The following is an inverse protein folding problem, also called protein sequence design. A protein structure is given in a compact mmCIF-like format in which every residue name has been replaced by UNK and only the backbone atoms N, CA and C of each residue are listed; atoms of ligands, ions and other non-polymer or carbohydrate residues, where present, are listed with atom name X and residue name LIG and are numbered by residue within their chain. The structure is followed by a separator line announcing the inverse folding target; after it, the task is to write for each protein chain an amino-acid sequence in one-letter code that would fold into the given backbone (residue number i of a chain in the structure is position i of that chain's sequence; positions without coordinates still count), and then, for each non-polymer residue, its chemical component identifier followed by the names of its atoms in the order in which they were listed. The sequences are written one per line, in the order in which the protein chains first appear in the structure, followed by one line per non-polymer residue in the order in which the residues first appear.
data_IF_790540756348
#
_entry.id   IF_790540756348
#
_cell.length_a   1.000
_cell.length_b   1.000
_cell.length_c   1.000
_cell.angle_alpha   90.00
_cell.angle_beta   90.00
_cell.angle_gamma   90.00
#
_symmetry.space_group_name_H-M   'P 1'
#
loop_
_entity.id
_entity.type
_entity.pdbx_description
1 polymer ?
#
# COMPACT_ATOMS: atom_id res chain seq x y z
N UNK A 1 45.66 11.24 -27.62
CA UNK A 1 44.39 10.83 -28.75
C UNK A 1 43.01 10.12 -27.91
N UNK A 2 42.56 11.15 -27.98
CA UNK A 2 40.96 10.57 -26.70
C UNK A 2 40.15 10.31 -27.85
N UNK A 3 39.47 9.19 -27.55
CA UNK A 3 38.44 8.55 -27.97
C UNK A 3 37.46 8.48 -27.69
N UNK A 4 36.70 9.63 -27.75
CA UNK A 4 34.27 9.81 -27.75
C UNK A 4 34.18 8.87 -28.05
N UNK A 5 33.82 7.70 -28.18
CA UNK A 5 32.65 6.98 -28.52
C UNK A 5 31.33 7.03 -28.18
N UNK A 6 30.75 7.90 -29.08
CA UNK A 6 29.06 8.32 -29.15
C UNK A 6 28.10 7.12 -28.73
N UNK A 7 27.58 7.65 -27.61
CA UNK A 7 26.41 6.73 -27.36
C UNK A 7 25.32 6.77 -28.61
N UNK A 8 24.99 5.94 -28.90
CA UNK A 8 23.53 6.06 -30.06
C UNK A 8 22.78 5.03 -29.89
N UNK A 9 21.77 7.07 -28.90
CA UNK A 9 20.61 6.71 -28.12
C UNK A 9 19.32 6.69 -29.78
N UNK A 10 19.13 5.56 -29.92
CA UNK A 10 17.68 5.54 -30.72
C UNK A 10 16.77 5.89 -30.10
N UNK A 11 15.98 6.76 -30.95
CA UNK A 11 14.43 7.05 -30.28
C UNK A 11 13.77 6.81 -31.51
N UNK A 12 13.79 5.38 -31.09
CA UNK A 12 12.39 4.64 -31.86
C UNK A 12 10.97 5.73 -31.35
N UNK A 13 10.73 6.76 -32.49
CA UNK A 13 8.92 7.53 -32.64
C UNK A 13 8.17 6.04 -31.53
N UNK A 14 7.86 7.05 -30.44
CA UNK A 14 6.11 6.08 -30.21
C UNK A 14 5.24 7.19 -30.56
N UNK A 15 4.60 6.00 -31.71
CA UNK A 15 3.28 6.36 -32.30
C UNK A 15 2.93 6.71 -30.91
N UNK A 16 2.20 7.79 -30.35
CA UNK A 16 0.66 7.84 -29.52
C UNK A 16 -0.35 7.26 -30.34
N UNK A 17 -0.85 5.78 -30.25
CA UNK A 17 -1.92 5.36 -30.52
C UNK A 17 -2.87 5.93 -29.41
N UNK A 18 -3.61 6.93 -28.79
CA UNK A 18 -4.96 7.29 -28.40
C UNK A 18 -5.93 6.23 -28.65
N UNK A 19 -5.48 5.11 -27.88
CA UNK A 19 -6.70 3.66 -27.90
C UNK A 19 -7.63 4.46 -26.45
N UNK A 20 -9.00 4.43 -26.90
CA UNK A 20 -9.75 4.31 -25.62
C UNK A 20 -9.96 3.30 -25.41
N UNK A 21 -9.45 3.08 -24.08
CA UNK A 21 -9.71 1.92 -23.52
C UNK A 21 -11.16 2.25 -23.05
N UNK A 22 -12.09 1.16 -23.76
CA UNK A 22 -13.45 0.91 -23.19
C UNK A 22 -13.53 0.33 -21.76
N UNK A 23 -14.13 1.58 -20.90
CA UNK A 23 -14.02 0.89 -19.17
C UNK A 23 -15.22 -0.20 -19.42
N UNK A 24 -14.25 -1.47 -19.21
CA UNK A 24 -15.07 -2.82 -18.26
C UNK A 24 -15.03 -2.30 -16.59
N UNK A 25 -15.79 -1.73 -16.53
CA UNK A 25 -16.04 -1.12 -14.81
C UNK A 25 -16.30 -2.60 -14.09
N UNK A 26 -15.66 -3.79 -13.78
CA UNK A 26 -16.68 -4.80 -12.97
C UNK A 26 -16.78 -3.96 -11.57
N UNK A 27 -17.19 -4.24 -10.87
CA UNK A 27 -18.55 -3.69 -9.50
C UNK A 27 -17.70 -4.00 -8.15
N UNK A 28 -15.83 -4.09 -8.69
CA UNK A 28 -15.50 -4.07 -7.46
C UNK A 28 -14.70 -2.79 -6.42
N UNK A 29 -15.45 -3.30 -4.74
CA UNK A 29 -14.47 -1.76 -4.41
C UNK A 29 -13.55 -2.38 -3.39
N UNK A 30 -12.29 -1.56 -4.13
CA UNK A 30 -11.36 -1.33 -3.72
C UNK A 30 -11.56 -0.73 -2.07
N UNK A 31 -10.85 -1.79 -0.46
CA UNK A 31 -11.35 -1.17 0.16
C UNK A 31 -10.45 0.47 0.76
N UNK A 32 -10.01 0.93 -0.55
CA UNK A 32 -9.15 1.99 -0.57
C UNK A 32 -9.74 2.98 -1.92
N UNK A 33 -10.85 2.66 -2.13
CA UNK A 33 -11.07 3.23 -3.81
C UNK A 33 -11.59 4.76 -3.80
N UNK A 34 -12.39 5.13 -2.73
CA UNK A 34 -12.49 6.57 -2.85
C UNK A 34 -11.62 7.38 -2.60
N UNK A 35 -11.63 8.53 -3.45
CA UNK A 35 -10.71 9.61 -3.18
C UNK A 35 -11.02 10.02 -1.86
N UNK A 36 -10.20 10.54 -1.48
CA UNK A 36 -9.72 11.56 -0.04
C UNK A 36 -9.26 13.35 -0.89
N UNK A 37 -10.45 13.34 -1.59
CA UNK A 37 -10.93 14.97 -1.89
C UNK A 37 -11.99 15.33 -1.12
N UNK A 38 -11.89 16.15 -0.65
CA UNK A 38 -13.30 17.05 -0.08
C UNK A 38 -13.81 17.17 -0.36
N UNK A 39 -14.40 16.84 -1.62
CA UNK A 39 -16.00 16.55 -2.15
C UNK A 39 -16.03 15.10 -2.52
N UNK A 40 -15.97 14.35 -1.74
CA UNK A 40 -15.86 12.50 -1.74
C UNK A 40 -16.54 12.18 -0.41
N UNK A 41 -15.92 12.69 0.45
CA UNK A 41 -15.47 12.39 2.05
C UNK A 41 -17.54 12.46 2.40
N UNK A 42 -17.32 11.34 3.03
CA UNK A 42 -18.82 11.54 4.54
C UNK A 42 -18.89 13.16 4.27
N UNK A 43 -20.22 13.82 4.46
CA UNK A 43 -20.39 15.79 4.33
C UNK A 43 -19.80 16.11 5.43
N UNK A 44 -20.04 15.89 6.97
CA UNK A 44 -19.46 16.12 7.83
C UNK A 44 -18.37 15.99 8.30
N UNK A 45 -17.04 15.05 7.25
CA UNK A 45 -15.98 15.31 8.00
C UNK A 45 -14.92 16.04 6.63
N UNK A 46 -15.78 16.60 5.53
CA UNK A 46 -14.99 17.70 5.29
C UNK A 46 -14.03 18.09 6.08
N UNK A 47 -12.88 17.96 5.84
CA UNK A 47 -11.65 18.21 6.81
C UNK A 47 -10.80 19.47 7.83
N UNK A 48 -11.82 20.52 7.64
CA UNK A 48 -11.46 21.95 7.78
C UNK A 48 -11.99 21.60 9.14
N UNK A 49 -12.26 21.13 9.97
CA UNK A 49 -12.49 21.19 11.19
C UNK A 49 -12.14 20.15 11.97
N UNK A 50 -11.45 20.29 12.87
CA UNK A 50 -11.22 19.11 14.48
C UNK A 50 -12.30 19.64 15.08
N UNK A 51 -13.80 19.03 15.26
CA UNK A 51 -14.58 19.29 16.13
C UNK A 51 -14.42 18.33 17.16
N UNK A 52 -14.83 19.29 18.13
CA UNK A 52 -14.71 18.83 20.14
C UNK A 52 -16.06 18.14 19.87
N UNK A 53 -15.58 16.83 20.71
CA UNK A 53 -17.09 16.26 21.32
C UNK A 53 -17.34 16.95 22.51
N UNK A 54 -18.36 17.27 22.26
CA UNK A 54 -19.35 17.80 23.60
C UNK A 54 -19.88 16.16 23.90
N UNK A 55 -19.34 15.75 25.13
CA UNK A 55 -19.89 15.03 25.78
C UNK A 55 -21.47 14.88 26.08
N UNK A 56 -22.31 13.78 25.97
CA UNK A 56 -23.91 13.12 26.31
C UNK A 56 -24.09 11.81 26.64
N UNK A 57 -24.85 11.69 27.53
CA UNK A 57 -24.88 10.37 27.88
C UNK A 57 -25.73 9.54 26.44
N UNK A 58 -25.01 8.06 26.62
CA UNK A 58 -25.23 7.24 25.41
C UNK A 58 -27.07 6.74 25.47
N UNK A 59 -27.80 6.84 24.28
CA UNK A 59 -28.69 6.22 24.37
C UNK A 59 -28.61 5.24 24.09
N UNK A 60 -28.99 3.28 25.02
CA UNK A 60 -29.03 2.60 24.50
C UNK A 60 -29.26 2.23 22.77
N UNK A 61 -27.92 2.06 22.07
CA UNK A 61 -28.30 2.36 20.37
C UNK A 61 -28.57 0.58 20.19
N UNK A 62 -29.89 0.34 19.22
CA UNK A 62 -30.42 -0.65 18.85
C UNK A 62 -29.10 -1.35 17.91
N UNK A 63 -28.18 -2.00 18.23
CA UNK A 63 -27.48 -2.50 16.93
C UNK A 63 -27.82 -2.91 15.75
N UNK A 64 -28.05 -2.68 14.80
CA UNK A 64 -28.18 -3.50 13.55
C UNK A 64 -26.54 -4.27 13.27
N UNK A 65 -26.58 -5.75 13.01
CA UNK A 65 -25.58 -6.52 12.94
C UNK A 65 -25.76 -6.59 11.39
N UNK A 66 -24.07 -6.12 10.97
CA UNK A 66 -23.98 -6.38 9.54
C UNK A 66 -23.37 -7.29 9.31
N UNK A 67 -23.32 -8.13 7.98
CA UNK A 67 -23.41 -9.70 7.71
C UNK A 67 -21.93 -9.47 7.01
N UNK A 68 -20.91 -10.84 6.53
CA UNK A 68 -19.74 -10.52 6.20
C UNK A 68 -19.93 -12.01 5.44
N UNK A 69 -19.10 -12.48 4.41
CA UNK A 69 -18.82 -13.57 3.86
C UNK A 69 -18.41 -14.44 4.57
N UNK A 70 -16.73 -13.48 4.80
CA UNK A 70 -15.77 -14.36 6.14
C UNK A 70 -15.34 -13.49 6.91
N UNK A 71 -15.13 -14.13 8.40
CA UNK A 71 -14.28 -13.87 9.44
C UNK A 71 -12.81 -13.77 9.43
N UNK A 72 -12.19 -14.46 8.46
CA UNK A 72 -10.48 -14.71 7.90
C UNK A 72 -10.37 -14.91 6.38
N UNK A 73 -9.70 -13.46 6.00
CA UNK A 73 -9.82 -13.64 4.94
C UNK A 73 -7.53 -13.79 4.26
N UNK A 74 -7.74 -14.10 2.91
CA UNK A 74 -6.26 -13.65 3.11
C UNK A 74 -5.78 -12.10 1.90
N UNK A 75 -4.52 -11.85 1.85
CA UNK A 75 -4.20 -11.09 1.60
C UNK A 75 -5.14 -10.69 0.02
N UNK A 76 -5.43 -9.39 -0.60
CA UNK A 76 -5.76 -9.20 -1.65
C UNK A 76 -7.36 -10.04 -2.17
N UNK A 77 -8.14 -10.31 -1.12
CA UNK A 77 -9.43 -11.24 -0.84
C UNK A 77 -10.54 -10.33 -1.08
N UNK A 78 -11.40 -10.57 -1.72
CA UNK A 78 -12.69 -10.36 -2.05
C UNK A 78 -13.48 -10.49 -0.24
N UNK A 79 -14.51 -9.38 0.44
CA UNK A 79 -15.23 -9.73 1.49
C UNK A 79 -16.41 -9.52 1.16
N UNK A 80 -17.58 -10.07 0.70
CA UNK A 80 -18.79 -9.44 0.81
C UNK A 80 -19.51 -8.90 1.93
N UNK A 81 -20.00 -7.32 1.74
CA UNK A 81 -21.06 -6.80 3.12
C UNK A 81 -21.70 -6.87 2.64
N UNK A 82 -23.19 -7.18 3.92
CA UNK A 82 -24.36 -7.12 3.67
C UNK A 82 -25.32 -6.37 4.90
N UNK A 83 -26.25 -5.80 4.52
CA UNK A 83 -26.97 -4.73 5.83
C UNK A 83 -28.42 -4.70 5.65
N UNK A 84 -29.15 -4.56 6.47
CA UNK A 84 -29.91 -3.85 6.19
C UNK A 84 -30.43 -2.59 6.42
N UNK A 85 -31.19 -2.20 4.50
CA UNK A 85 -31.71 -0.86 4.83
C UNK A 85 -32.50 -0.26 6.15
N UNK A 86 -31.60 1.01 6.31
CA UNK A 86 -32.87 1.67 7.71
C UNK A 86 -34.12 2.82 7.11
N UNK A 87 -35.15 2.60 7.54
CA UNK A 87 -36.30 3.43 6.65
C UNK A 87 -36.36 4.63 7.00
N UNK A 88 -35.21 5.21 7.31
CA UNK A 88 -34.97 6.97 7.39
C UNK A 88 -33.40 7.00 5.95
N UNK A 89 -33.20 6.44 5.28
CA UNK A 89 -31.93 6.32 4.89
C UNK A 89 -31.43 8.01 4.44
N UNK A 90 -30.67 8.14 4.27
CA UNK A 90 -29.84 9.44 4.08
C UNK A 90 -29.11 9.01 2.74
N UNK A 91 -29.03 10.12 1.26
CA UNK A 91 -28.18 10.98 1.28
C UNK A 91 -27.26 10.30 0.83
N UNK A 92 -26.09 10.68 2.16
CA UNK A 92 -24.39 10.49 2.48
C UNK A 92 -24.27 8.72 3.84
N UNK A 93 -25.24 8.06 3.79
CA UNK A 93 -25.26 7.18 4.48
C UNK A 93 -24.27 6.38 3.68
N UNK A 94 -23.52 5.78 4.45
CA UNK A 94 -22.08 5.20 4.85
C UNK A 94 -21.47 3.72 5.48
N UNK A 95 -20.92 3.26 4.55
CA UNK A 95 -20.18 1.90 5.17
C UNK A 95 -18.68 2.58 5.32
N UNK A 96 -18.32 2.25 6.29
CA UNK A 96 -16.46 2.25 6.67
C UNK A 96 -15.77 1.12 6.82
N UNK A 97 -14.31 0.83 6.70
CA UNK A 97 -13.87 -0.08 7.43
C UNK A 97 -13.03 0.52 8.14
N UNK A 98 -12.94 -0.12 9.32
CA UNK A 98 -12.67 0.23 10.38
C UNK A 98 -10.70 -0.39 11.81
N UNK A 99 -10.03 0.11 11.93
CA UNK A 99 -9.62 -1.05 13.39
C UNK A 99 -10.34 -0.69 14.26
N UNK A 100 -10.51 -1.83 15.23
CA UNK A 100 -11.96 -2.48 15.78
C UNK A 100 -11.39 -1.23 16.98
N UNK A 101 -10.02 -1.31 17.58
CA UNK A 101 -9.82 0.16 18.87
C UNK A 101 -10.51 2.09 18.37
N UNK A 102 -10.95 1.85 17.06
CA UNK A 102 -11.53 3.02 16.76
C UNK A 102 -12.70 3.56 17.45
N UNK A 103 -12.84 4.90 18.45
CA UNK A 103 -14.15 4.98 18.83
C UNK A 103 -15.34 4.66 17.99
N UNK A 104 -16.73 4.12 18.20
CA UNK A 104 -17.81 4.39 17.69
C UNK A 104 -18.38 5.48 17.36
N UNK A 105 -18.31 6.12 18.93
CA UNK A 105 -19.51 7.33 19.29
C UNK A 105 -18.45 8.95 18.37
N UNK A 106 -17.05 8.61 18.28
CA UNK A 106 -16.32 9.67 18.01
C UNK A 106 -16.06 9.31 16.62
N UNK A 107 -15.47 8.16 16.28
CA UNK A 107 -14.59 8.02 14.95
C UNK A 107 -15.30 7.80 13.82
N UNK A 108 -16.59 8.46 13.55
CA UNK A 108 -17.24 8.31 11.90
C UNK A 108 -16.78 8.28 10.83
N UNK A 109 -15.46 9.80 11.27
CA UNK A 109 -14.39 10.16 10.04
C UNK A 109 -13.34 9.26 10.07
N UNK A 110 -12.63 8.35 10.73
CA UNK A 110 -11.73 7.39 11.28
C UNK A 110 -11.76 6.23 10.86
N UNK A 111 -12.21 6.23 9.21
CA UNK A 111 -12.03 4.76 8.30
C UNK A 111 -10.73 4.94 8.10
N UNK A 112 -10.68 3.42 7.10
CA UNK A 112 -9.52 3.26 6.44
C UNK A 112 -9.74 3.86 4.81
N UNK A 113 -11.17 3.61 5.04
CA UNK A 113 -12.10 3.49 3.60
C UNK A 113 -13.36 3.77 3.84
N UNK A 114 -14.89 3.98 2.85
CA UNK A 114 -16.05 3.98 2.66
C UNK A 114 -16.31 3.79 1.24
N UNK A 115 -17.44 3.67 1.54
CA UNK A 115 -18.59 3.19 0.56
C UNK A 115 -20.01 4.02 0.87
N UNK A 116 -20.64 4.92 0.35
CA UNK A 116 -21.93 5.26 -0.12
C UNK A 116 -23.04 4.09 0.17
N UNK A 117 -23.95 4.08 0.29
CA UNK A 117 -24.59 2.56 0.34
C UNK A 117 -26.18 2.87 -0.29
N UNK A 118 -26.55 4.10 -0.34
CA UNK A 118 -27.53 4.05 -1.18
C UNK A 118 -27.81 3.57 -2.05
N UNK A 119 -29.72 2.91 -1.78
CA UNK A 119 -29.97 1.85 -3.06
C UNK A 119 -29.45 0.16 -2.89
N UNK A 120 -28.37 0.75 -2.08
CA UNK A 120 -27.29 -0.95 -2.02
C UNK A 120 -27.54 -1.57 -0.60
N UNK A 121 -28.07 -2.76 -0.62
CA UNK A 121 -27.76 -4.14 0.13
C UNK A 121 -26.74 -4.39 0.58
N UNK A 122 -25.80 -4.84 -0.65
CA UNK A 122 -24.53 -5.10 0.01
C UNK A 122 -23.49 -4.45 -1.12
N UNK A 123 -21.84 -4.83 -0.83
CA UNK A 123 -21.01 -4.70 -1.87
C UNK A 123 -19.67 -5.72 -1.10
N UNK A 124 -19.06 -5.33 -2.34
CA UNK A 124 -17.96 -6.44 -2.04
C UNK A 124 -16.47 -5.33 -1.96
N UNK A 125 -15.80 -5.86 -1.31
CA UNK A 125 -14.32 -5.65 -0.60
C UNK A 125 -13.41 -6.25 -0.82
N UNK A 126 -11.94 -5.16 -1.48
CA UNK A 126 -10.92 -5.91 -1.86
C UNK A 126 -10.17 -5.90 -0.62
N UNK A 127 -10.11 -6.93 0.47
CA UNK A 127 -9.39 -6.88 1.56
C UNK A 127 -7.55 -7.00 1.53
N UNK A 128 -6.93 -5.78 1.65
CA UNK A 128 -5.46 -6.28 2.10
C UNK A 128 -4.88 -6.63 2.99
N UNK A 129 -4.28 -7.24 3.70
CA UNK A 129 -3.32 -7.46 5.36
C UNK A 129 -2.70 -6.09 6.14
N UNK A 130 -3.50 -5.52 6.41
CA UNK A 130 -3.54 -4.65 7.34
C UNK A 130 -2.50 -4.90 8.80
N UNK A 131 -2.44 -5.94 8.86
CA UNK A 131 -1.87 -6.81 10.47
C UNK A 131 -2.90 -5.94 11.36
N UNK A 132 -3.77 -6.23 11.41
CA UNK A 132 -4.96 -5.54 12.21
C UNK A 132 -6.21 -6.74 12.26
N UNK A 133 -7.53 -6.42 12.85
CA UNK A 133 -8.09 -6.50 13.18
C UNK A 133 -9.18 -5.71 12.64
N UNK A 134 -10.13 -5.56 11.90
CA UNK A 134 -10.96 -4.98 11.31
C UNK A 134 -12.52 -5.00 11.71
N UNK A 135 -13.16 -3.99 11.08
CA UNK A 135 -14.38 -4.29 11.44
C UNK A 135 -15.70 -3.18 10.69
N UNK A 136 -16.47 -3.47 9.52
CA UNK A 136 -17.13 -2.73 8.75
C UNK A 136 -18.52 -1.91 9.98
N UNK A 137 -18.72 -0.52 9.65
CA UNK A 137 -19.25 0.07 10.45
C UNK A 137 -20.31 0.81 9.86
N UNK A 138 -21.65 0.79 9.94
CA UNK A 138 -22.78 1.49 8.86
C UNK A 138 -22.35 2.75 10.23
N UNK A 139 -22.99 4.07 9.51
CA UNK A 139 -23.05 5.30 9.84
C UNK A 139 -24.39 6.39 9.13
N UNK A 140 -24.93 6.40 9.96
CA UNK A 140 -26.29 7.61 9.15
C UNK A 140 -26.90 8.59 9.82
N UNK A 141 -27.56 9.50 9.28
CA UNK A 141 -27.75 10.95 10.24
C UNK A 141 -29.04 10.87 10.25
N UNK A 142 -29.19 11.73 10.88
CA UNK A 142 -31.36 12.27 11.11
C UNK A 142 -32.21 12.71 9.81
N UNK A 143 -33.29 12.00 9.73
CA UNK A 143 -33.72 12.18 8.85
C UNK A 143 -33.90 13.60 7.25
N UNK A 144 -33.35 14.28 8.06
CA UNK A 144 -32.88 15.96 7.33
C UNK A 144 -31.29 15.78 6.63
N UNK A 145 -30.75 14.62 6.88
CA UNK A 145 -29.45 14.61 6.71
C UNK A 145 -28.48 16.04 6.87
N UNK A 146 -28.76 16.38 7.90
CA UNK A 146 -27.91 17.59 8.54
C UNK A 146 -27.58 17.36 10.08
N UNK A 147 -27.98 16.46 10.74
CA UNK A 147 -26.92 16.16 12.42
C UNK A 147 -25.77 15.73 11.96
N UNK A 148 -24.87 15.18 13.12
CA UNK A 148 -23.82 14.93 12.73
C UNK A 148 -24.01 12.84 12.66
N UNK A 149 -23.22 12.32 12.22
CA UNK A 149 -22.88 10.73 11.95
C UNK A 149 -23.62 10.08 13.37
N UNK A 150 -24.61 9.45 13.04
CA UNK A 150 -24.98 8.30 14.21
C UNK A 150 -24.58 6.70 13.65
N UNK A 151 -24.01 5.90 14.44
CA UNK A 151 -23.75 4.75 14.63
C UNK A 151 -25.03 4.05 14.50
N UNK A 152 -25.15 3.40 13.29
CA UNK A 152 -26.06 2.33 13.18
C UNK A 152 -25.75 0.69 13.54
N UNK A 153 -24.79 0.34 13.37
CA UNK A 153 -24.55 -0.91 13.25
C UNK A 153 -23.00 -1.39 12.99
N UNK A 154 -22.54 -2.43 13.04
CA UNK A 154 -21.29 -2.99 12.21
C UNK A 154 -21.31 -4.39 12.06
N UNK A 155 -20.12 -5.26 11.41
CA UNK A 155 -19.64 -5.98 11.09
C UNK A 155 -19.67 -7.11 12.07
N UNK A 156 -19.26 -8.45 12.29
CA UNK A 156 -18.20 -9.54 13.30
C UNK A 156 -16.73 -8.61 12.71
N UNK A 157 -16.23 -9.03 13.83
CA UNK A 157 -14.88 -8.69 13.34
C UNK A 157 -14.07 -9.04 12.16
N UNK A 158 -12.94 -8.86 11.31
CA UNK A 158 -12.50 -9.70 10.38
C UNK A 158 -11.06 -9.43 10.41
N UNK A 159 -10.45 -10.23 10.11
CA UNK A 159 -8.74 -10.35 10.35
C UNK A 159 -8.38 -11.35 9.14
N UNK A 160 -7.01 -10.19 9.06
CA UNK A 160 -5.70 -11.22 7.96
C UNK A 160 -5.80 -13.16 8.80
N UNK A 161 -5.99 -14.31 8.04
CA UNK A 161 -6.10 -15.41 8.28
C UNK A 161 -4.67 -15.35 9.22
N UNK A 162 -3.66 -14.77 8.64
CA UNK A 162 -2.39 -14.83 9.27
C UNK A 162 -1.91 -13.25 8.82
N UNK A 163 -2.05 -12.48 10.46
CA UNK A 163 -1.37 -11.35 10.72
C UNK A 163 -0.07 -10.71 10.49
N UNK A 164 0.76 -12.23 10.61
CA UNK A 164 2.21 -12.08 10.74
C UNK A 164 3.16 -12.96 9.54
N UNK A 165 1.96 -12.55 8.58
CA UNK A 165 2.19 -13.27 7.07
C UNK A 165 3.49 -12.19 6.37
N UNK A 166 4.41 -12.33 5.51
CA UNK A 166 5.21 -11.65 4.74
C UNK A 166 4.40 -10.71 3.80
N UNK A 167 4.65 -9.69 3.49
CA UNK A 167 3.87 -8.88 2.83
C UNK A 167 4.38 -7.85 2.32
N UNK A 168 4.13 -7.20 1.47
CA UNK A 168 4.88 -5.59 0.48
C UNK A 168 5.99 -6.49 0.22
N UNK A 169 6.45 -7.41 -0.63
CA UNK A 169 7.48 -8.14 -0.47
C UNK A 169 8.14 -7.44 -1.92
N UNK A 170 9.36 -7.05 -1.78
CA UNK A 170 9.85 -6.13 -3.15
C UNK A 170 11.50 -6.15 -2.74
N UNK A 171 11.75 -6.09 -4.51
CA UNK A 171 13.56 -6.12 -4.49
C UNK A 171 14.25 -4.91 -4.90
N UNK A 172 15.56 -4.83 -4.07
CA UNK A 172 15.92 -3.93 -4.84
C UNK A 172 17.84 -4.07 -5.16
N UNK A 173 18.17 -3.24 -5.43
CA UNK A 173 19.83 -3.67 -6.19
C UNK A 173 20.49 -3.37 -4.95
N UNK A 174 21.55 -3.65 -4.44
CA UNK A 174 22.78 -3.55 -3.51
C UNK A 174 24.27 -3.00 -4.76
N UNK A 175 24.62 -2.20 -3.77
CA UNK A 175 26.39 -2.26 -4.52
C UNK A 175 26.80 -2.60 -5.37
N UNK A 176 27.14 -3.96 -4.80
CA UNK A 176 27.72 -4.59 -5.60
C UNK A 176 27.01 -5.55 -6.90
N UNK A 177 27.28 -6.12 -7.71
CA UNK A 177 26.56 -6.42 -9.09
C UNK A 177 26.03 -7.90 -8.66
N UNK A 178 26.67 -8.24 -7.75
CA UNK A 178 26.73 -10.02 -7.27
C UNK A 178 25.23 -9.73 -6.40
N UNK A 179 24.83 -8.61 -5.72
CA UNK A 179 23.80 -8.09 -4.56
C UNK A 179 22.27 -7.78 -5.28
N UNK A 180 21.87 -8.25 -4.02
CA UNK A 180 20.46 -8.25 -4.08
C UNK A 180 19.69 -7.78 -3.11
N UNK A 181 19.33 -6.68 -2.48
CA UNK A 181 18.21 -6.67 -1.70
C UNK A 181 16.78 -7.50 -1.58
N UNK A 182 16.39 -8.15 -0.34
CA UNK A 182 14.88 -8.62 -0.49
C UNK A 182 14.33 -8.20 0.87
N UNK A 183 13.56 -7.04 0.71
CA UNK A 183 12.53 -6.47 1.76
C UNK A 183 11.00 -7.11 1.71
N UNK A 184 10.21 -7.22 2.94
CA UNK A 184 9.28 -7.69 3.23
C UNK A 184 8.78 -6.78 4.69
N UNK A 185 7.40 -6.86 4.87
CA UNK A 185 6.63 -6.26 6.05
C UNK A 185 6.21 -7.14 6.95
N UNK A 186 6.29 -7.59 8.45
CA UNK A 186 5.43 -8.42 8.55
C UNK A 186 4.80 -7.49 9.94
N UNK A 187 3.98 -7.99 10.66
CA UNK A 187 3.35 -7.83 12.40
C UNK A 187 4.11 -8.29 13.49
N UNK A 188 5.53 -8.96 13.04
CA UNK A 188 6.42 -9.62 14.59
C UNK A 188 7.79 -9.17 14.17
N UNK A 189 8.58 -8.60 15.09
CA UNK A 189 10.02 -9.22 15.25
C UNK A 189 10.48 -10.20 15.76
N UNK A 190 9.96 -10.84 16.75
CA UNK A 190 10.08 -11.70 17.44
C UNK A 190 11.64 -12.29 17.11
N UNK A 191 11.57 -13.02 15.35
CA UNK A 191 12.46 -13.80 14.81
C UNK A 191 13.37 -13.23 14.30
N UNK A 192 14.37 -13.65 13.73
CA UNK A 192 15.71 -12.87 12.60
C UNK A 192 14.76 -13.32 11.26
N UNK A 193 14.21 -12.34 10.69
CA UNK A 193 14.36 -12.49 9.17
C UNK A 193 14.82 -13.29 8.11
N UNK A 194 14.53 -13.99 7.57
CA UNK A 194 15.38 -15.05 6.89
C UNK A 194 14.71 -15.14 5.01
N UNK A 195 15.60 -15.52 4.32
CA UNK A 195 15.25 -15.64 2.99
C UNK A 195 15.75 -16.88 2.70
N UNK A 196 14.65 -18.08 2.35
CA UNK A 196 15.28 -18.71 1.67
C UNK A 196 15.40 -19.10 0.04
N UNK A 197 16.72 -19.23 -0.70
CA UNK A 197 17.18 -19.21 -2.00
C UNK A 197 17.83 -20.33 -2.78
N UNK A 198 17.81 -19.95 -4.34
CA UNK A 198 18.09 -21.35 -4.76
C UNK A 198 17.69 -21.53 -6.24
N UNK A 199 18.52 -22.33 -7.20
CA UNK A 199 18.41 -22.33 -8.16
C UNK A 199 17.37 -23.15 -8.85
N UNK A 200 16.67 -23.95 -8.16
CA UNK A 200 15.65 -24.50 -8.57
C UNK A 200 14.54 -24.45 -7.39
N UNK A 201 13.06 -23.94 -7.86
CA UNK A 201 12.15 -23.64 -7.43
C UNK A 201 11.81 -25.01 -6.07
N UNK A 202 12.04 -25.67 -6.25
CA UNK A 202 11.53 -27.17 -5.37
C UNK A 202 12.28 -27.02 -4.86
N UNK A 203 13.65 -26.47 -4.60
CA UNK A 203 14.61 -27.04 -3.81
C UNK A 203 15.61 -25.57 -3.43
N UNK A 204 15.37 -24.93 -2.11
CA UNK A 204 15.75 -24.04 -1.87
C UNK A 204 17.28 -24.11 -1.03
N UNK A 205 18.33 -24.20 -1.73
CA UNK A 205 19.47 -24.76 -0.99
C UNK A 205 20.09 -23.69 -0.23
N UNK A 206 20.09 -22.21 -0.14
CA UNK A 206 20.84 -21.66 0.72
C UNK A 206 19.81 -20.95 1.35
N UNK A 207 20.20 -19.87 2.37
CA UNK A 207 19.45 -19.02 3.13
C UNK A 207 20.24 -17.92 3.86
N UNK A 208 19.72 -16.75 3.56
CA UNK A 208 20.41 -15.22 4.32
C UNK A 208 18.93 -14.89 5.15
N UNK A 209 20.20 -14.26 6.35
CA UNK A 209 19.49 -13.59 7.50
C UNK A 209 19.47 -12.29 6.86
N UNK A 210 18.44 -11.46 7.54
CA UNK A 210 18.46 -9.69 7.41
C UNK A 210 18.31 -8.87 9.39
N UNK A 211 18.27 -7.91 9.09
CA UNK A 211 17.85 -6.76 9.32
C UNK A 211 16.44 -6.26 9.78
N UNK A 212 15.96 -5.84 10.77
CA UNK A 212 14.00 -5.66 11.08
C UNK A 212 14.38 -4.08 11.49
N UNK A 213 13.68 -3.48 10.50
CA UNK A 213 13.48 -1.47 11.23
C UNK A 213 12.23 -1.71 11.41
N UNK A 214 11.68 -0.63 12.21
CA UNK A 214 10.33 -0.11 12.44
C UNK A 214 10.71 1.58 12.64
N UNK A 215 9.45 2.63 12.75
CA UNK A 215 8.84 3.69 13.32
C UNK A 215 7.73 3.83 13.93
N UNK A 216 7.56 4.52 14.54
CA UNK A 216 6.36 5.51 15.81
C UNK A 216 5.59 6.64 15.21
N UNK A 217 5.16 6.95 15.46
CA UNK A 217 4.31 8.23 15.32
C UNK A 217 4.89 9.90 15.80
N UNK A 218 5.52 8.92 17.27
CA UNK A 218 6.84 10.01 17.47
C UNK A 218 8.19 10.65 16.28
N UNK A 219 8.18 9.12 15.67
CA UNK A 219 9.66 9.64 14.86
C UNK A 219 9.29 10.47 13.93
N UNK A 220 7.87 10.60 13.40
CA UNK A 220 7.30 11.83 12.24
C UNK A 220 7.53 13.22 12.54
N UNK A 221 7.40 13.95 11.62
CA UNK A 221 8.49 15.28 11.41
C UNK A 221 7.07 16.18 12.20
N UNK A 222 5.84 16.03 11.23
CA UNK A 222 4.93 17.24 11.66
C UNK A 222 3.44 16.60 11.00
N UNK A 223 2.32 17.29 11.14
CA UNK A 223 1.46 17.29 10.61
C UNK A 223 0.18 15.76 10.95
N UNK A 224 -0.29 15.18 10.43
CA UNK A 224 -1.02 14.53 10.20
C UNK A 224 -0.10 12.66 10.79
N UNK A 225 1.02 12.68 10.19
CA UNK A 225 1.81 11.75 10.25
C UNK A 225 2.33 11.76 12.00
N UNK A 226 2.79 12.32 13.06
CA UNK A 226 2.62 12.80 14.61
C UNK A 226 1.58 12.23 15.33
N UNK A 227 -0.02 11.60 14.77
CA UNK A 227 -1.11 11.42 15.23
C UNK A 227 -1.57 10.00 14.84
N UNK A 228 -1.57 9.04 15.93
CA UNK A 228 -2.36 8.16 15.80
C UNK A 228 -3.75 8.00 14.88
N UNK A 229 -4.41 7.15 13.81
CA UNK A 229 -5.64 7.26 13.26
C UNK A 229 -5.44 6.77 12.25
N UNK A 230 -6.36 6.30 11.30
CA UNK A 230 -6.55 5.20 10.27
C UNK A 230 -6.41 6.35 9.06
N UNK A 231 -6.80 7.58 9.15
CA UNK A 231 -6.50 8.52 8.17
C UNK A 231 -5.29 9.16 8.50
N UNK A 232 -4.42 9.09 8.85
CA UNK A 232 -3.24 9.30 9.60
C UNK A 232 -2.17 8.54 10.30
N UNK A 233 -1.68 8.65 10.99
CA UNK A 233 -0.38 7.56 11.51
C UNK A 233 -1.33 5.95 12.09
N UNK A 234 -0.98 5.28 11.10
CA UNK A 234 -0.83 4.06 11.45
C UNK A 234 0.31 3.38 11.87
N UNK A 235 0.35 1.99 12.64
CA UNK A 235 1.73 1.20 12.71
C UNK A 235 2.12 0.78 11.66
N UNK A 236 3.35 0.52 11.47
CA UNK A 236 3.88 0.27 10.41
C UNK A 236 3.63 -1.31 9.78
N UNK A 237 3.97 -1.80 11.07
CA UNK A 237 4.58 -3.37 11.38
C UNK A 237 6.06 -3.35 11.56
N UNK A 238 6.74 -4.57 10.83
CA UNK A 238 8.46 -4.35 10.88
C UNK A 238 8.64 -4.67 9.66
N UNK A 239 9.28 -3.57 9.31
CA UNK A 239 10.20 -3.40 7.54
C UNK A 239 11.45 -4.88 8.34
N UNK A 240 11.60 -5.54 6.96
CA UNK A 240 12.76 -6.59 7.06
C UNK A 240 13.37 -6.62 5.91
N UNK A 241 14.79 -6.59 6.00
CA UNK A 241 15.40 -6.22 5.05
C UNK A 241 16.82 -7.24 4.87
N UNK A 242 16.75 -8.02 3.80
CA UNK A 242 18.25 -9.44 4.04
C UNK A 242 18.67 -9.00 2.54
N UNK A 243 20.34 -9.03 2.53
CA UNK A 243 20.88 -8.77 1.90
C UNK A 243 21.35 -10.67 0.88
N UNK A 244 21.14 -10.77 0.08
CA UNK A 244 21.48 -11.97 -0.96
C UNK A 244 22.84 -11.08 -1.43
N UNK A 245 23.95 -12.08 -1.24
CA UNK A 245 25.17 -11.85 -2.00
C UNK A 245 25.82 -13.20 -2.72
N UNK A 246 26.96 -13.12 -3.50
CA UNK A 246 27.60 -13.62 -4.44
C UNK A 246 26.69 -14.42 -5.03
N UNK A 247 25.40 -14.13 -5.81
CA UNK A 247 24.65 -14.05 -6.96
C UNK A 247 25.55 -14.20 -8.43
N UNK A 248 25.50 -14.88 -9.15
CA UNK A 248 26.11 -14.91 -10.60
C UNK A 248 25.25 -14.12 -11.13
N UNK A 249 25.95 -13.50 -12.19
CA UNK A 249 24.94 -12.72 -13.03
C UNK A 249 24.32 -13.31 -13.79
N UNK A 250 23.53 -12.85 -14.60
CA UNK A 250 22.39 -13.39 -15.70
C UNK A 250 21.78 -15.12 -15.13
N UNK A 251 21.80 -14.68 -13.90
CA UNK A 251 21.25 -15.92 -13.18
C UNK A 251 19.32 -15.85 -12.77
N UNK A 252 19.07 -16.94 -13.08
CA UNK A 252 17.07 -16.56 -12.24
C UNK A 252 17.66 -17.49 -10.88
N UNK A 253 17.12 -16.75 -10.12
CA UNK A 253 17.13 -16.76 -8.43
C UNK A 253 15.28 -17.52 -8.05
N UNK A 254 15.23 -18.32 -7.23
CA UNK A 254 13.96 -18.67 -6.63
C UNK A 254 14.28 -18.34 -5.02
N UNK A 255 13.36 -17.73 -4.59
CA UNK A 255 13.16 -17.26 -2.85
C UNK A 255 11.74 -16.85 -2.70
N UNK A 256 11.86 -17.35 -1.10
CA UNK A 256 10.76 -16.98 -0.33
C UNK A 256 11.26 -15.78 0.83
N UNK A 257 10.43 -15.33 1.60
CA UNK A 257 10.77 -14.85 2.92
C UNK A 257 10.09 -15.31 4.14
N UNK A 258 10.11 -15.06 5.02
CA UNK A 258 9.78 -15.57 6.18
C UNK A 258 10.14 -16.58 7.77
N UNK A 259 9.59 -16.92 8.60
CA UNK A 259 10.12 -17.86 8.79
C UNK A 259 9.34 -19.13 9.40
N UNK A 260 9.51 -19.67 10.12
CA UNK A 260 9.02 -21.32 10.46
C UNK A 260 7.50 -20.65 11.44
N UNK A 261 7.88 -20.14 12.18
CA UNK A 261 6.76 -19.14 13.45
C UNK A 261 5.47 -18.64 13.27
N UNK A 262 6.02 -17.46 12.03
CA UNK A 262 5.40 -16.51 11.45
C UNK A 262 4.43 -17.10 10.16
N UNK A 263 5.19 -17.71 9.25
CA UNK A 263 4.71 -18.50 8.24
C UNK A 263 6.04 -18.02 7.36
N UNK A 264 6.10 -18.44 5.89
CA UNK A 264 6.32 -18.52 4.66
C UNK A 264 5.83 -17.39 3.60
N UNK A 265 6.43 -16.77 2.73
CA UNK A 265 5.87 -16.30 2.14
C UNK A 265 5.31 -17.32 0.98
N UNK A 266 5.10 -17.39 -0.02
CA UNK A 266 4.87 -18.29 -1.72
C UNK A 266 6.68 -17.72 -2.39
N UNK A 267 6.99 -18.97 -3.26
CA UNK A 267 8.21 -18.65 -3.86
C UNK A 267 8.18 -18.00 -4.94
N UNK A 268 8.75 -16.79 -4.87
CA UNK A 268 8.94 -15.76 -6.34
C UNK A 268 10.38 -16.38 -6.67
N UNK A 269 10.35 -15.43 -7.89
CA UNK A 269 11.90 -15.41 -8.74
C UNK A 269 12.44 -14.01 -9.07
N UNK A 270 13.53 -13.89 -9.60
CA UNK A 270 14.35 -12.83 -9.62
C UNK A 270 15.73 -13.29 -10.75
N UNK A 271 15.86 -12.15 -11.99
CA UNK A 271 17.16 -12.52 -12.41
C UNK A 271 17.89 -11.65 -11.56
N UNK A 272 19.06 -12.05 -11.78
CA UNK A 272 20.84 -11.15 -10.75
C UNK A 272 20.83 -10.68 -12.39
N UNK A 273 21.55 -9.38 -12.24
CA UNK A 273 22.16 -8.34 -12.72
C UNK A 273 22.86 -9.05 -14.19
N UNK A 274 22.67 -8.50 -15.56
CA UNK A 274 23.86 -8.73 -16.73
C UNK A 274 24.74 -9.25 -16.20
N UNK A 275 25.85 -9.72 -17.07
CA UNK A 275 26.99 -9.81 -16.96
C UNK A 275 27.78 -8.67 -17.43
N UNK A 276 28.61 -7.97 -16.59
CA UNK A 276 29.47 -7.01 -17.67
C UNK A 276 30.11 -7.16 -19.24
N UNK A 277 29.54 -7.19 -20.26
CA UNK A 277 29.74 -7.85 -21.84
C UNK A 277 29.71 -6.39 -22.39
N UNK A 278 29.73 -6.78 -23.48
CA UNK A 278 29.68 -6.19 -24.89
C UNK A 278 28.13 -6.46 -25.31
N UNK A 279 27.94 -7.53 -24.99
CA UNK A 279 26.60 -8.24 -25.90
C UNK A 279 25.38 -8.70 -24.75
N UNK A 280 25.26 -7.64 -23.58
CA UNK A 280 24.71 -7.40 -21.85
C UNK A 280 23.72 -6.75 -22.85
N UNK A 281 22.29 -7.19 -22.86
CA UNK A 281 21.02 -6.02 -23.05
C UNK A 281 20.90 -5.84 -21.66
N UNK A 282 20.35 -4.18 -21.36
CA UNK A 282 19.94 -3.81 -20.23
C UNK A 282 18.47 -2.70 -20.92
N UNK A 283 17.29 -3.77 -20.32
CA UNK A 283 15.87 -2.42 -20.50
C UNK A 283 15.58 -2.28 -19.07
N UNK A 284 15.21 -1.22 -19.18
CA UNK A 284 14.45 -0.47 -17.82
C UNK A 284 13.62 0.11 -18.23
N UNK A 285 12.68 0.19 -17.14
CA UNK A 285 11.50 0.97 -16.96
C UNK A 285 11.48 2.27 -16.23
N UNK A 286 11.32 3.46 -16.66
CA UNK A 286 11.05 4.36 -15.90
C UNK A 286 9.99 5.28 -15.85
N UNK A 287 9.52 5.68 -14.77
CA UNK A 287 8.81 6.67 -14.66
C UNK A 287 8.77 7.39 -13.15
N UNK A 288 7.92 8.51 -12.66
CA UNK A 288 7.54 9.15 -11.51
C UNK A 288 6.36 9.41 -11.30
N UNK A 289 5.68 9.95 -10.19
CA UNK A 289 4.74 10.45 -9.69
C UNK A 289 3.26 9.76 -10.17
N UNK A 290 3.72 8.42 -9.59
CA UNK A 290 2.65 7.35 -9.98
C UNK A 290 1.40 7.43 -8.51
N UNK A 291 1.86 7.63 -7.62
CA UNK A 291 0.95 7.46 -6.92
C UNK A 291 0.42 6.08 -7.09
N UNK A 292 -1.09 5.85 -6.30
CA UNK A 292 -1.28 4.56 -5.66
C UNK A 292 -3.42 4.61 -6.59
N UNK A 293 -3.50 3.55 -7.55
CA UNK A 293 -5.00 3.66 -7.41
C UNK A 293 -5.99 3.10 -6.06
N UNK A 294 -7.10 3.47 -6.43
CA UNK A 294 -7.64 4.65 -7.36
C UNK A 294 -7.62 5.86 -7.62
N UNK A 295 -6.73 6.72 -6.31
CA UNK A 295 -6.40 7.92 -6.06
C UNK A 295 -6.09 9.24 -7.15
N UNK A 296 -4.88 8.31 -7.95
CA UNK A 296 -4.18 8.97 -9.39
C UNK A 296 -4.98 8.15 -10.44
N UNK A 297 -5.25 8.93 -11.50
CA UNK A 297 -6.18 8.09 -12.24
C UNK A 297 -5.49 7.80 -13.64
N UNK A 298 -4.44 7.89 -13.35
CA UNK A 298 -2.98 7.10 -14.25
C UNK A 298 -2.41 5.62 -13.51
N UNK A 299 -2.73 5.83 -12.18
CA UNK A 299 -2.07 4.94 -11.30
C UNK A 299 -2.42 3.69 -11.75
N UNK A 300 -3.43 2.94 -12.14
CA UNK A 300 -4.09 2.01 -12.44
C UNK A 300 -3.15 1.17 -13.74
N UNK A 301 -3.91 2.20 -14.45
CA UNK A 301 -2.87 2.25 -16.10
C UNK A 301 -1.56 1.83 -16.52
N UNK A 302 -0.49 2.50 -15.52
CA UNK A 302 0.71 2.33 -15.24
C UNK A 302 1.24 1.19 -14.88
N UNK A 303 0.28 0.82 -13.47
CA UNK A 303 0.76 -0.50 -12.77
C UNK A 303 0.51 -1.82 -13.80
N UNK A 304 -1.06 -1.69 -14.56
CA UNK A 304 -1.45 -2.73 -15.43
C UNK A 304 0.36 -2.92 -16.75
N UNK A 305 0.25 -1.61 -17.01
CA UNK A 305 1.28 -1.74 -18.11
C UNK A 305 2.89 -2.32 -17.61
N UNK A 306 3.15 -1.76 -16.84
CA UNK A 306 4.29 -2.25 -15.84
C UNK A 306 4.01 -3.80 -15.66
N UNK A 307 3.09 -4.34 -14.50
CA UNK A 307 2.70 -5.74 -14.31
C UNK A 307 2.87 -6.34 -16.30
N UNK A 308 1.88 -5.93 -16.95
CA UNK A 308 2.08 -6.88 -18.43
C UNK A 308 3.46 -6.65 -19.25
N UNK A 309 4.55 -6.17 -19.06
CA UNK A 309 6.11 -5.66 -19.79
C UNK A 309 6.87 -6.58 -18.72
N UNK A 310 6.72 -6.68 -17.23
CA UNK A 310 7.78 -7.79 -16.76
C UNK A 310 6.79 -9.00 -16.84
N UNK A 311 5.80 -9.31 -17.08
CA UNK A 311 5.49 -10.88 -17.21
C UNK A 311 6.42 -11.16 -18.60
N UNK A 312 6.08 -10.18 -19.40
CA UNK A 312 6.10 -10.21 -20.90
C UNK A 312 7.34 -10.49 -21.80
N UNK A 313 8.17 -9.84 -21.11
CA UNK A 313 9.88 -9.36 -21.41
C UNK A 313 10.75 -8.91 -20.18
N UNK A 314 11.77 -9.43 -20.78
CA UNK A 314 13.11 -9.47 -20.15
C UNK A 314 13.86 -8.00 -19.55
N UNK A 315 12.89 -8.04 -18.28
CA UNK A 315 13.10 -6.22 -17.71
C UNK A 315 14.06 -6.29 -16.79
N UNK A 316 15.34 -6.04 -16.69
CA UNK A 316 15.90 -5.55 -16.43
C UNK A 316 16.17 -4.82 -14.29
N UNK A 317 15.39 -4.07 -14.67
CA UNK A 317 14.99 -2.65 -13.50
C UNK A 317 13.79 -1.94 -13.45
N UNK A 318 13.43 -1.59 -12.77
CA UNK A 318 12.84 0.02 -13.00
C UNK A 318 12.74 0.73 -11.96
N UNK A 319 12.91 1.89 -12.37
CA UNK A 319 12.75 3.47 -11.60
C UNK A 319 11.92 4.04 -11.59
N UNK A 320 11.84 4.06 -10.54
CA UNK A 320 10.13 4.53 -9.70
C UNK A 320 11.16 6.16 -9.33
N UNK A 321 10.87 7.27 -10.01
CA UNK A 321 11.65 9.01 -9.67
C UNK A 321 11.37 9.52 -8.93
N UNK A 322 10.70 9.15 -7.94
CA UNK A 322 10.04 10.27 -6.84
C UNK A 322 8.63 10.16 -7.38
N UNK A 323 7.83 10.97 -5.94
CA UNK A 323 6.86 11.06 -5.64
C UNK A 323 5.89 9.71 -6.14
N UNK A 324 6.00 9.02 -5.16
CA UNK A 324 6.02 7.59 -5.13
C UNK A 324 4.16 6.92 -5.00
N UNK A 325 3.96 7.25 -3.41
CA UNK A 325 2.63 6.74 -3.19
C UNK A 325 1.71 8.06 -2.88
N UNK A 326 2.00 9.59 -3.06
CA UNK A 326 1.34 10.46 -2.09
C UNK A 326 0.61 10.79 -0.67
N UNK A 327 1.36 9.35 -0.13
CA UNK A 327 0.83 9.38 1.11
C UNK A 327 0.58 10.21 2.00
N UNK A 328 1.81 11.47 1.80
CA UNK A 328 1.72 12.40 2.81
C UNK A 328 1.24 12.36 4.21
N UNK A 329 1.53 11.40 4.85
CA UNK A 329 1.45 11.26 6.28
C UNK A 329 -0.22 10.62 6.94
N UNK A 330 -0.41 9.48 5.48
CA UNK A 330 -1.40 9.04 6.13
C UNK A 330 -0.60 7.48 5.39
N UNK A 331 -0.22 6.56 6.89
CA UNK A 331 0.33 5.50 6.63
C UNK A 331 -0.42 4.68 5.83
N UNK A 332 -1.58 4.33 6.00
CA UNK A 332 -2.55 3.13 5.45
C UNK A 332 -1.91 3.15 3.70
N UNK A 333 -1.96 4.65 3.13
CA UNK A 333 -1.50 4.51 1.64
C UNK A 333 -0.53 3.69 1.33
N UNK A 334 0.68 4.01 2.17
CA UNK A 334 1.76 2.89 2.08
C UNK A 334 1.84 1.37 1.79
N UNK A 335 1.26 0.94 2.76
CA UNK A 335 0.46 -0.25 2.45
C UNK A 335 0.03 -0.49 1.16
N UNK A 336 -1.43 0.22 1.13
CA UNK A 336 -2.14 -0.14 -0.26
C UNK A 336 -0.97 0.21 -1.60
N UNK A 337 -0.15 1.04 -1.49
CA UNK A 337 0.67 1.16 -2.71
C UNK A 337 1.62 -0.12 -2.78
N UNK A 338 2.36 -0.67 -1.71
CA UNK A 338 3.11 -1.76 -1.71
C UNK A 338 2.58 -2.88 -1.93
N UNK A 339 1.04 -2.88 -1.43
CA UNK A 339 0.47 -4.14 -1.91
C UNK A 339 0.32 -4.20 -3.27
N UNK A 340 -0.02 -3.19 -4.01
CA UNK A 340 -0.62 -2.78 -5.31
C UNK A 340 0.88 -3.61 -6.30
N UNK A 341 2.07 -3.26 -5.68
CA UNK A 341 3.56 -3.04 -6.54
C UNK A 341 3.76 -4.60 -6.64
N UNK A 342 3.84 -5.01 -5.48
CA UNK A 342 4.44 -6.16 -4.85
C UNK A 342 3.88 -7.53 -5.78
N UNK A 343 3.26 -7.08 -6.95
CA UNK A 343 3.12 -8.23 -7.74
C UNK A 343 3.93 -7.43 -9.07
N UNK A 344 5.00 -7.08 -9.17
CA UNK A 344 6.21 -7.09 -9.82
C UNK A 344 7.33 -6.56 -9.45
N UNK A 345 6.88 -5.95 -8.19
CA UNK A 345 8.29 -5.74 -7.59
C UNK A 345 9.15 -6.66 -6.44
N UNK A 346 7.98 -7.97 -6.62
CA UNK A 346 8.60 -9.04 -6.05
C UNK A 346 9.32 -9.86 -7.35
N UNK A 347 9.53 -9.59 -8.38
CA UNK A 347 10.21 -10.18 -9.50
C UNK A 347 10.83 -9.79 -10.04
N UNK A 348 11.21 -7.74 -10.19
CA UNK A 348 12.49 -7.56 -10.45
C UNK A 348 12.73 -6.07 -9.66
N UNK A 349 14.19 -5.44 -9.41
CA UNK A 349 14.86 -4.48 -8.83
C UNK A 349 13.35 -3.24 -8.76
N UNK A 350 13.12 -2.94 -7.58
CA UNK A 350 12.12 -1.44 -7.94
C UNK A 350 13.17 -0.55 -7.40
N UNK A 351 13.70 0.40 -8.01
CA UNK A 351 14.55 1.50 -7.33
C UNK A 351 13.58 2.40 -7.52
N UNK A 352 14.13 3.33 -6.25
CA UNK A 352 13.43 4.41 -6.01
C UNK A 352 14.38 5.77 -6.05
N UNK A 353 14.12 6.77 -6.14
CA UNK A 353 14.65 7.84 -5.64
C UNK A 353 13.20 8.64 -4.57
N UNK A 354 13.71 9.83 -4.45
CA UNK A 354 12.80 10.26 -3.32
C UNK A 354 12.20 11.67 -4.32
N UNK A 355 10.92 12.11 -4.00
CA UNK A 355 9.87 12.94 -4.70
C UNK A 355 9.57 14.45 -3.40
N UNK A 356 9.12 14.89 -3.69
CA UNK A 356 8.69 16.34 -2.83
C UNK A 356 7.74 15.67 -1.68
N UNK A 357 6.79 15.02 -2.16
CA UNK A 357 5.85 14.42 -1.60
C UNK A 357 6.00 12.91 -0.20
N UNK A 358 7.60 13.03 -0.84
CA UNK A 358 8.11 11.79 0.20
C UNK A 358 8.78 12.67 1.58
N UNK A 359 9.06 13.60 1.25
CA UNK A 359 10.53 14.66 1.77
C UNK A 359 9.57 16.36 2.19
N UNK A 360 9.32 16.47 1.76
CA UNK A 360 8.75 18.52 2.42
C UNK A 360 8.55 18.35 3.58
N UNK A 361 9.37 18.99 4.01
CA UNK A 361 8.74 19.29 5.61
C UNK A 361 9.04 20.76 6.22
N UNK A 362 8.69 20.94 7.37
CA UNK A 362 8.93 22.12 8.33
C UNK A 362 10.09 21.91 9.46
N UNK A 363 9.66 20.96 10.21
CA UNK A 363 10.29 20.96 11.31
C UNK A 363 11.01 19.31 11.41
N UNK A 364 11.98 19.14 10.97
CA UNK A 364 12.88 17.89 10.80
C UNK A 364 13.56 17.23 12.56
N UNK A 365 13.60 16.12 12.59
CA UNK A 365 13.78 15.51 13.82
C UNK A 365 15.45 14.82 13.23
N UNK A 366 15.90 14.12 14.54
CA UNK A 366 17.42 13.38 13.98
C UNK A 366 16.91 12.27 13.60
N UNK A 367 15.51 11.76 13.48
CA UNK A 367 15.24 10.46 12.89
C UNK A 367 15.06 10.79 10.83
N UNK A 368 15.36 11.96 10.46
CA UNK A 368 15.03 12.76 8.64
C UNK A 368 15.85 11.38 8.31
N UNK A 369 15.68 10.26 7.46
CA UNK A 369 16.76 9.56 6.63
C UNK A 369 17.81 10.69 5.55
N UNK A 370 17.04 11.72 5.25
CA UNK A 370 17.93 12.42 4.11
C UNK A 370 19.24 12.94 5.08
N UNK A 371 19.14 13.40 5.94
CA UNK A 371 20.46 14.48 6.50
C UNK A 371 20.25 15.56 6.12
N UNK A 372 19.40 16.25 5.50
CA UNK A 372 19.55 17.80 4.64
C UNK A 372 19.02 18.55 5.71
N UNK A 373 19.72 20.32 5.38
CA UNK A 373 19.19 20.87 6.86
C UNK A 373 17.88 21.32 7.06
N UNK A 374 17.31 21.74 8.04
CA UNK A 374 15.72 21.97 8.37
C UNK A 374 15.71 23.46 8.48
N UNK A 375 14.90 23.83 7.63
CA UNK A 375 13.95 22.88 6.93
C UNK A 375 14.34 22.65 5.93
N UNK A 376 13.57 21.61 4.91
CA UNK A 376 13.74 21.27 3.54
C UNK A 376 12.83 21.79 2.93
N UNK A 377 12.32 22.63 2.12
CA UNK A 377 11.63 22.95 1.09
C UNK A 377 11.95 23.31 -0.08
N UNK A 378 12.49 22.34 -0.98
CA UNK A 378 13.10 22.81 -2.39
C UNK A 378 12.06 24.04 -3.31
N UNK A 379 12.50 24.92 -4.44
CA UNK A 379 12.12 25.70 -4.80
C UNK A 379 11.73 24.99 -6.41
N UNK A 380 10.79 23.68 -6.49
CA UNK A 380 10.92 23.53 -8.13
C UNK A 380 9.58 24.16 -8.92
#
# INVERSE_FOLDING_TARGET
MLFYRKMCVIFLLAFFVAVTARDHHSNVNWAFRNRHSIRGEPYPCDRDIGISTSSNSIPTLTITQLNVSTTAYVSMEQIEVTWTPISNSCHDDFIGIYFVETSILTGACDYVGFVFVQNHTSTSWEMINLRRPLEFRYYSRNQNCSSNYSFIGKSPVVRPLNDNEPTQIHLAYADRIDQMFVSFVTNSNAHIPRCQYGLNRLSLEWEANGTTLTYTASDMCEGQATVWGPQKFIDPGFMHTILLSDLHPSTMYFYRVGNDDDGWSSIYSFTNRPAINEDSEVTVIAFGDMGLAPFATGAKSTMDRVRTRVISSNITCLLHIGDISYAMGIGVLWDSFMSQIESFASRLPYMVSIGNHEYDYITGNNKDPSGAPVPFRPKW
#
